data_IF_462840404586
#
_entry.id   IF_462840404586
#
_cell.length_a   1.000
_cell.length_b   1.000
_cell.length_c   1.000
_cell.angle_alpha   90.00
_cell.angle_beta   90.00
_cell.angle_gamma   90.00
#
_symmetry.space_group_name_H-M   'P 1'
#
loop_
_entity.id
_entity.type
_entity.pdbx_description
1 polymer ?
#
# COMPACT_ATOMS: atom_id res chain seq x y z
N UNK A 1 -14.17 -18.53 24.52
CA UNK A 1 -15.08 -17.67 23.54
C UNK A 1 -14.55 -15.83 23.04
N UNK A 2 -14.08 -16.09 22.84
CA UNK A 2 -13.86 -14.70 21.97
C UNK A 2 -15.30 -14.09 21.99
N UNK A 3 -15.14 -12.38 23.35
CA UNK A 3 -16.56 -12.11 23.42
C UNK A 3 -16.94 -11.29 22.14
N UNK A 4 -18.22 -11.40 21.16
CA UNK A 4 -18.95 -10.61 21.35
C UNK A 4 -19.41 -9.00 20.37
N UNK A 5 -17.79 -8.15 20.82
CA UNK A 5 -17.97 -7.69 19.63
C UNK A 5 -17.99 -7.83 17.78
N UNK A 6 -18.87 -8.57 17.81
CA UNK A 6 -18.93 -8.98 16.45
C UNK A 6 -18.99 -7.80 15.39
N UNK A 7 -17.78 -7.87 14.69
CA UNK A 7 -18.07 -6.78 13.83
C UNK A 7 -19.13 -6.98 12.59
N UNK A 8 -19.62 -6.41 12.43
CA UNK A 8 -21.09 -5.92 11.97
C UNK A 8 -20.58 -5.90 10.15
N UNK A 9 -20.17 -6.80 9.65
CA UNK A 9 -20.38 -6.81 7.91
C UNK A 9 -21.18 -6.19 7.67
N UNK A 10 -21.35 -5.30 7.49
CA UNK A 10 -22.30 -4.17 7.27
C UNK A 10 -22.64 -4.34 5.60
N UNK A 11 -23.91 -5.19 5.14
CA UNK A 11 -24.01 -5.07 3.82
C UNK A 11 -25.29 -5.47 3.52
N UNK A 12 -25.07 -3.50 3.17
CA UNK A 12 -26.43 -2.58 3.36
C UNK A 12 -26.62 -2.80 1.58
N UNK A 13 -27.87 -3.17 1.50
CA UNK A 13 -28.63 -3.23 -0.15
C UNK A 13 -27.90 -2.25 -1.20
N UNK A 14 -27.67 -1.51 -0.56
CA UNK A 14 -26.62 -0.44 -1.16
C UNK A 14 -25.74 -0.84 -2.57
N UNK A 15 -25.18 -1.98 -1.89
CA UNK A 15 -23.88 -2.61 -2.38
C UNK A 15 -24.19 -3.12 -3.53
N UNK A 16 -25.96 -3.55 -4.19
CA UNK A 16 -26.11 -4.14 -5.36
C UNK A 16 -25.69 -3.09 -6.88
N UNK A 17 -25.48 -1.64 -6.41
CA UNK A 17 -25.08 -1.35 -7.87
C UNK A 17 -23.64 -1.26 -7.43
N UNK A 18 -22.90 -1.33 -6.47
CA UNK A 18 -21.58 -1.40 -7.04
C UNK A 18 -20.43 -3.04 -6.65
N UNK A 19 -21.66 -3.53 -6.35
CA UNK A 19 -21.30 -5.22 -6.20
C UNK A 19 -19.97 -5.65 -7.50
N UNK A 20 -20.09 -4.85 -8.23
CA UNK A 20 -18.85 -5.30 -9.44
C UNK A 20 -17.52 -4.86 -9.21
N UNK A 21 -17.67 -3.53 -8.49
CA UNK A 21 -15.80 -2.70 -7.98
C UNK A 21 -15.40 -2.93 -6.89
N UNK A 22 -14.34 -4.11 -7.03
CA UNK A 22 -13.60 -4.83 -5.79
C UNK A 22 -13.06 -3.67 -4.98
N UNK A 23 -12.62 -2.25 -5.97
CA UNK A 23 -11.94 -1.35 -5.07
C UNK A 23 -13.09 -0.40 -4.09
N UNK A 24 -13.94 -0.34 -4.35
CA UNK A 24 -15.37 0.31 -3.38
C UNK A 24 -15.40 -0.64 -2.76
N UNK A 25 -15.79 -1.85 -2.92
CA UNK A 25 -15.88 -2.96 -1.81
C UNK A 25 -14.33 -2.53 -0.43
N UNK A 26 -13.40 -2.45 -1.26
CA UNK A 26 -12.17 -2.68 -0.34
C UNK A 26 -12.19 -1.50 0.75
N UNK A 27 -12.52 0.16 -0.20
CA UNK A 27 -12.35 1.13 0.51
C UNK A 27 -13.90 1.18 1.52
N UNK A 28 -15.01 0.29 1.04
CA UNK A 28 -16.46 0.41 2.46
C UNK A 28 -15.53 -0.29 3.24
N UNK A 29 -15.08 -1.18 3.52
CA UNK A 29 -14.91 -2.51 4.70
C UNK A 29 -13.68 -1.24 5.43
N UNK A 30 -12.71 -0.65 4.89
CA UNK A 30 -11.90 0.24 5.48
C UNK A 30 -12.61 1.27 6.27
N UNK A 31 -13.11 1.69 5.73
CA UNK A 31 -14.79 3.14 6.11
C UNK A 31 -14.98 1.84 7.22
N UNK A 32 -15.98 1.02 6.98
CA UNK A 32 -16.67 0.41 8.25
C UNK A 32 -16.04 -0.02 9.20
N UNK A 33 -14.59 -0.60 9.19
CA UNK A 33 -13.61 -1.04 10.18
C UNK A 33 -13.08 0.74 11.20
N UNK A 34 -12.69 1.77 10.41
CA UNK A 34 -12.20 2.70 11.22
C UNK A 34 -13.20 3.84 12.38
N UNK A 35 -14.56 3.84 11.14
CA UNK A 35 -15.69 4.24 11.95
C UNK A 35 -16.58 2.94 13.12
N UNK A 36 -16.23 1.96 12.93
CA UNK A 36 -16.88 0.89 13.69
C UNK A 36 -15.93 0.95 15.04
N UNK A 37 -14.88 1.03 15.41
CA UNK A 37 -14.11 0.98 15.87
C UNK A 37 -14.09 2.44 17.07
N UNK A 38 -14.20 3.71 16.05
CA UNK A 38 -14.58 4.68 16.89
C UNK A 38 -15.85 4.88 17.22
N UNK A 39 -17.03 4.50 16.54
CA UNK A 39 -18.41 4.25 17.65
C UNK A 39 -18.31 3.15 18.51
N UNK A 40 -17.16 2.40 18.45
CA UNK A 40 -17.03 1.13 19.72
C UNK A 40 -16.54 1.59 20.77
N UNK A 41 -15.32 2.84 20.76
CA UNK A 41 -14.68 3.73 21.73
C UNK A 41 -15.71 4.49 22.73
N UNK A 42 -16.45 5.23 21.36
CA UNK A 42 -17.49 6.12 22.00
C UNK A 42 -18.73 5.96 22.67
N UNK A 43 -19.38 4.17 22.21
CA UNK A 43 -19.88 3.88 23.06
C UNK A 43 -19.36 3.18 24.47
N UNK A 44 -17.92 2.88 24.49
CA UNK A 44 -17.05 2.15 25.70
C UNK A 44 -17.53 3.81 26.59
N UNK A 45 -16.91 4.90 26.71
CA UNK A 45 -16.72 5.78 27.40
C UNK A 45 -17.70 6.63 27.97
N UNK A 46 -18.88 6.33 26.88
CA UNK A 46 -20.67 6.46 27.83
C UNK A 46 -21.12 5.33 28.85
N UNK A 47 -20.74 4.20 28.56
CA UNK A 47 -21.80 3.23 28.79
C UNK A 47 -20.39 2.70 30.26
N UNK A 48 -19.49 2.76 30.41
CA UNK A 48 -18.30 2.32 31.09
C UNK A 48 -17.33 3.27 31.82
N UNK A 49 -17.91 4.71 32.55
CA UNK A 49 -16.61 5.47 32.99
C UNK A 49 -15.37 5.00 33.59
N UNK A 50 -15.62 4.09 34.25
CA UNK A 50 -14.18 3.66 35.06
C UNK A 50 -13.07 3.15 33.77
N UNK A 51 -13.68 3.02 32.37
CA UNK A 51 -12.71 2.78 31.36
C UNK A 51 -12.96 3.79 30.40
N UNK A 52 -13.13 5.02 30.77
CA UNK A 52 -13.19 6.15 29.92
C UNK A 52 -11.78 6.83 29.59
N UNK A 53 -10.97 7.01 30.63
CA UNK A 53 -9.48 6.72 30.73
C UNK A 53 -9.13 6.30 29.53
N UNK A 54 -8.73 5.08 29.24
CA UNK A 54 -8.16 4.25 28.95
C UNK A 54 -8.53 4.01 27.46
N UNK A 55 -9.66 3.88 27.52
CA UNK A 55 -10.70 4.27 26.07
C UNK A 55 -9.97 5.26 25.15
N UNK A 56 -9.59 6.42 25.78
CA UNK A 56 -9.39 7.45 25.24
C UNK A 56 -7.98 8.00 24.73
N UNK A 57 -7.12 7.14 25.71
CA UNK A 57 -5.83 6.90 25.47
C UNK A 57 -5.70 5.88 24.39
N UNK A 58 -6.32 4.87 24.00
CA UNK A 58 -5.84 4.04 23.14
C UNK A 58 -6.25 4.16 21.77
N UNK A 59 -7.92 5.29 21.78
CA UNK A 59 -8.39 5.78 20.83
C UNK A 59 -7.00 7.14 20.33
N UNK A 60 -6.43 7.92 20.53
CA UNK A 60 -5.16 8.46 20.58
C UNK A 60 -3.81 7.73 20.13
N UNK A 61 -4.00 6.65 20.68
CA UNK A 61 -2.62 6.07 20.55
C UNK A 61 -3.02 5.81 19.09
N UNK A 62 -4.22 5.11 18.48
CA UNK A 62 -4.27 4.77 17.14
C UNK A 62 -4.52 5.90 16.20
N UNK A 63 -5.18 6.72 16.12
CA UNK A 63 -5.56 8.09 15.39
C UNK A 63 -3.75 8.91 15.33
N UNK A 64 -2.95 8.74 16.43
CA UNK A 64 -1.73 9.29 16.01
C UNK A 64 -1.36 8.14 15.07
N UNK A 65 -1.58 6.91 14.75
CA UNK A 65 -0.72 6.61 13.54
C UNK A 65 -1.78 6.11 12.12
N UNK A 66 -3.04 5.78 12.76
CA UNK A 66 -3.99 5.82 11.27
C UNK A 66 -4.62 6.72 11.34
N UNK A 67 -4.93 7.82 12.01
CA UNK A 67 -5.93 9.03 11.75
C UNK A 67 -6.09 9.32 10.34
N UNK A 68 -5.10 10.24 9.90
CA UNK A 68 -5.11 10.68 8.54
C UNK A 68 -6.05 9.59 7.32
N UNK A 69 -5.35 8.14 7.70
CA UNK A 69 -6.79 6.86 6.75
C UNK A 69 -8.07 7.61 7.04
N UNK A 70 -8.29 7.44 7.93
CA UNK A 70 -10.04 7.52 8.23
C UNK A 70 -10.33 8.77 6.94
N UNK A 71 -10.11 10.17 7.53
CA UNK A 71 -10.08 11.24 6.91
C UNK A 71 -10.36 11.31 5.40
N UNK A 72 -9.40 10.31 5.00
CA UNK A 72 -9.14 10.39 3.52
C UNK A 72 -9.83 9.67 2.83
N UNK A 73 -10.14 8.15 3.05
CA UNK A 73 -11.16 7.20 2.94
C UNK A 73 -12.48 7.91 2.92
N UNK A 74 -13.12 9.03 4.09
CA UNK A 74 -13.81 9.68 4.06
C UNK A 74 -14.36 10.40 2.76
N UNK A 75 -13.33 10.79 2.66
CA UNK A 75 -13.19 12.20 1.15
C UNK A 75 -13.04 11.66 -0.13
N UNK A 76 -12.83 10.12 -0.10
CA UNK A 76 -12.83 9.08 -0.92
C UNK A 76 -14.42 8.89 -1.46
N UNK A 77 -14.48 8.03 -0.22
CA UNK A 77 -16.16 7.44 -0.16
C UNK A 77 -16.90 8.83 -1.01
N UNK A 78 -17.52 9.53 -0.09
CA UNK A 78 -17.80 11.35 -0.34
C UNK A 78 -17.47 11.54 -1.94
N UNK A 79 -16.05 11.32 -2.72
CA UNK A 79 -16.29 11.62 -3.77
C UNK A 79 -16.93 10.78 -4.96
N UNK A 80 -17.00 9.52 -4.43
CA UNK A 80 -17.49 8.62 -4.81
C UNK A 80 -18.96 8.38 -4.75
N UNK A 81 -19.53 8.77 -4.12
CA UNK A 81 -21.21 8.75 -4.10
C UNK A 81 -21.86 10.04 -4.53
N UNK A 82 -21.05 11.36 -4.05
CA UNK A 82 -21.48 12.49 -4.47
C UNK A 82 -22.16 12.90 -3.14
N UNK A 83 -23.62 13.67 -3.51
CA UNK A 83 -25.32 13.82 -3.07
C UNK A 83 -25.57 12.19 -2.27
N UNK A 84 -25.12 11.28 -2.58
CA UNK A 84 -25.57 9.54 -1.78
C UNK A 84 -24.58 9.67 -0.72
N UNK A 85 -23.71 10.54 -0.04
CA UNK A 85 -22.78 10.20 0.80
C UNK A 85 -23.47 10.59 2.07
N UNK A 86 -24.56 11.62 2.22
CA UNK A 86 -25.06 11.41 3.57
C UNK A 86 -26.12 10.69 3.81
N UNK A 87 -26.43 9.89 2.64
CA UNK A 87 -27.12 8.99 3.15
C UNK A 87 -27.10 7.85 3.33
N UNK A 88 -25.68 7.56 3.07
CA UNK A 88 -24.58 6.52 3.15
C UNK A 88 -24.02 6.75 4.63
N UNK A 89 -23.77 7.89 5.24
CA UNK A 89 -23.33 7.71 6.62
C UNK A 89 -24.44 7.92 7.71
N UNK A 90 -25.42 8.36 7.17
CA UNK A 90 -26.64 8.28 8.00
C UNK A 90 -27.44 6.55 8.38
N UNK A 91 -27.20 5.94 6.98
CA UNK A 91 -27.68 3.90 6.90
C UNK A 91 -26.56 3.59 8.05
N UNK A 92 -25.01 3.71 7.74
CA UNK A 92 -24.03 3.56 8.24
C UNK A 92 -24.25 3.28 9.97
N UNK A 93 -25.31 4.43 10.40
CA UNK A 93 -24.51 5.52 11.92
C UNK A 93 -26.00 4.96 12.57
N UNK A 94 -27.30 4.43 11.50
CA UNK A 94 -27.92 3.47 11.48
C UNK A 94 -28.01 2.22 12.53
N UNK A 95 -27.17 1.83 11.42
CA UNK A 95 -27.36 0.30 11.74
C UNK A 95 -25.87 -0.27 12.86
N UNK A 96 -25.17 0.67 13.16
CA UNK A 96 -24.35 0.93 14.14
C UNK A 96 -25.41 1.17 15.63
N UNK A 97 -25.89 1.66 15.62
CA UNK A 97 -27.00 2.08 16.58
C UNK A 97 -27.70 0.85 17.08
N UNK A 98 -28.35 0.47 16.29
CA UNK A 98 -28.97 -0.91 15.81
C UNK A 98 -27.94 -2.22 16.43
N UNK A 99 -27.07 -2.04 16.22
CA UNK A 99 -26.17 -3.23 16.76
C UNK A 99 -25.52 -3.39 17.87
N UNK A 100 -25.30 -1.51 18.49
CA UNK A 100 -25.19 -1.46 19.75
C UNK A 100 -26.26 -1.80 20.68
N UNK A 101 -27.73 -1.74 20.48
CA UNK A 101 -28.79 -1.77 21.37
C UNK A 101 -29.16 -3.21 21.59
N UNK A 102 -28.48 -4.73 20.68
CA UNK A 102 -27.95 -6.04 21.00
C UNK A 102 -26.80 -5.97 22.10
N UNK A 103 -25.91 -5.35 21.97
CA UNK A 103 -25.02 -5.66 22.68
C UNK A 103 -25.12 -5.76 24.46
N UNK A 104 -24.58 -6.78 25.01
CA UNK A 104 -24.72 -6.75 26.76
C UNK A 104 -23.86 -5.67 27.32
N UNK A 105 -24.77 -4.71 27.59
CA UNK A 105 -23.82 -3.98 28.22
C UNK A 105 -23.69 -3.73 30.07
N UNK A 106 -23.79 -5.01 30.60
CA UNK A 106 -22.90 -5.84 31.68
C UNK A 106 -21.24 -6.47 31.33
N UNK A 107 -20.95 -6.27 30.60
CA UNK A 107 -19.91 -6.75 30.18
C UNK A 107 -18.61 -5.77 30.06
N UNK A 108 -18.22 -5.47 31.28
CA UNK A 108 -16.91 -4.62 31.10
C UNK A 108 -15.72 -4.86 30.99
N UNK A 109 -15.91 -6.02 31.01
CA UNK A 109 -14.63 -7.24 30.45
C UNK A 109 -14.24 -6.93 29.10
N UNK A 110 -15.48 -7.36 28.06
CA UNK A 110 -15.64 -7.16 26.74
C UNK A 110 -14.79 -5.95 26.54
N UNK A 111 -15.61 -4.46 27.24
CA UNK A 111 -14.96 -3.41 27.10
C UNK A 111 -13.21 -3.24 26.82
N UNK A 112 -13.07 -3.89 27.67
CA UNK A 112 -11.46 -3.52 28.53
C UNK A 112 -10.82 -4.84 27.26
N UNK A 113 -11.17 -5.78 26.87
CA UNK A 113 -10.70 -6.49 26.07
C UNK A 113 -10.23 -5.75 24.17
N UNK A 114 -11.51 -4.81 24.01
CA UNK A 114 -11.54 -4.25 23.10
C UNK A 114 -10.66 -3.00 23.02
N UNK A 115 -10.16 -2.64 24.09
CA UNK A 115 -9.77 -1.33 24.38
C UNK A 115 -8.26 -1.74 24.04
N UNK A 116 -7.69 -3.12 24.25
CA UNK A 116 -6.68 -3.95 24.47
C UNK A 116 -6.57 -4.58 23.12
N UNK A 117 -7.37 -4.67 21.77
CA UNK A 117 -7.25 -5.03 20.91
C UNK A 117 -7.08 -3.80 20.05
N UNK A 118 -7.63 -2.23 20.46
CA UNK A 118 -7.13 -0.80 19.71
C UNK A 118 -5.66 -0.66 19.86
N UNK A 119 -5.21 -0.99 21.08
CA UNK A 119 -3.77 -1.11 21.37
C UNK A 119 -3.27 -1.88 20.58
N UNK A 120 -3.56 -3.44 20.19
CA UNK A 120 -2.85 -4.22 19.04
C UNK A 120 -3.05 -3.63 17.55
N UNK A 121 -4.08 -2.71 17.79
CA UNK A 121 -4.16 -2.41 16.08
C UNK A 121 -3.24 -0.97 16.21
N UNK A 122 -3.07 -0.27 17.12
CA UNK A 122 -2.21 0.68 16.46
C UNK A 122 -0.94 0.56 16.62
N UNK A 123 -0.55 -0.75 16.81
CA UNK A 123 0.73 -1.26 16.44
C UNK A 123 1.02 -2.17 15.06
N UNK A 124 -0.35 -2.36 14.56
CA UNK A 124 -0.53 -2.58 12.90
C UNK A 124 -1.14 -4.27 13.18
N UNK A 125 -1.15 -4.81 13.97
CA UNK A 125 -1.90 -5.55 14.13
C UNK A 125 -3.42 -5.85 13.35
N UNK A 126 -3.87 -5.23 12.17
CA UNK A 126 -5.09 -4.90 11.90
C UNK A 126 -5.41 -6.71 10.67
N UNK A 127 -6.28 -6.66 10.45
CA UNK A 127 -6.43 -7.71 9.55
C UNK A 127 -6.47 -7.46 7.74
N UNK A 128 -5.76 -8.21 7.10
CA UNK A 128 -5.71 -8.30 5.62
C UNK A 128 -6.69 -8.66 4.85
N UNK A 129 -7.26 -7.83 3.66
CA UNK A 129 -7.01 -6.69 3.12
C UNK A 129 -7.56 -5.58 3.78
N UNK A 130 -7.58 -5.02 5.30
CA UNK A 130 -8.30 -3.66 5.68
C UNK A 130 -6.97 -3.26 5.79
N UNK A 131 -5.80 -3.74 6.10
CA UNK A 131 -4.72 -2.82 6.96
C UNK A 131 -3.99 -2.44 5.77
N UNK A 132 -4.05 -3.09 4.55
CA UNK A 132 -3.28 -2.59 3.32
C UNK A 132 -4.02 -1.03 2.72
N UNK A 133 -5.38 -1.60 2.56
CA UNK A 133 -6.38 0.08 2.54
C UNK A 133 -6.30 0.91 3.36
N UNK A 134 -6.47 0.87 4.81
CA UNK A 134 -5.97 2.04 5.83
C UNK A 134 -4.09 2.54 5.22
N UNK A 135 -3.21 1.57 5.54
CA UNK A 135 -2.10 2.22 5.00
C UNK A 135 -1.78 2.96 3.56
N UNK A 136 -2.69 2.07 2.47
CA UNK A 136 -2.63 3.17 1.34
C UNK A 136 -3.06 4.98 1.55
N UNK A 137 -3.80 4.76 2.66
CA UNK A 137 -4.68 6.42 2.64
C UNK A 137 -4.08 6.98 3.83
N UNK A 138 -3.40 5.94 4.48
CA UNK A 138 -2.62 7.08 5.87
C UNK A 138 -1.35 7.15 5.00
N UNK A 139 -0.43 6.95 3.95
CA UNK A 139 0.27 7.16 3.31
C UNK A 139 0.26 7.79 1.74
N UNK A 140 -1.17 8.54 1.48
CA UNK A 140 -1.93 8.77 0.02
C UNK A 140 -1.19 10.02 -0.39
N UNK A 141 -0.87 10.70 0.82
CA UNK A 141 -0.22 12.20 0.29
C UNK A 141 1.66 11.87 0.34
N UNK A 142 1.70 11.09 0.73
CA UNK A 142 3.26 10.80 1.31
C UNK A 142 3.69 9.09 1.36
N UNK A 143 3.71 8.72 -0.10
CA UNK A 143 3.95 7.20 -0.06
C UNK A 143 5.29 6.89 0.32
N UNK A 144 6.62 7.51 0.65
CA UNK A 144 7.87 6.89 1.23
C UNK A 144 7.07 6.69 2.51
N UNK A 145 6.67 7.52 3.09
CA UNK A 145 6.43 7.21 4.51
C UNK A 145 5.74 5.76 5.04
N UNK A 146 5.24 5.20 4.21
CA UNK A 146 5.37 3.44 4.65
C UNK A 146 6.27 3.14 4.89
N UNK A 147 7.20 3.19 3.54
CA UNK A 147 8.44 2.58 3.84
C UNK A 147 9.18 3.10 4.98
N UNK A 148 9.15 4.27 5.03
CA UNK A 148 10.02 5.19 6.16
C UNK A 148 9.21 4.29 8.10
N UNK A 149 8.43 4.12 8.22
CA UNK A 149 7.43 3.84 9.22
C UNK A 149 7.25 1.49 8.99
N UNK A 150 8.08 1.09 8.08
CA UNK A 150 8.50 0.11 7.64
C UNK A 150 7.21 -1.04 7.79
N UNK A 151 6.34 -0.30 7.29
CA UNK A 151 5.04 -0.42 6.68
C UNK A 151 5.34 -1.42 5.06
N UNK A 152 6.13 -2.76 5.02
CA UNK A 152 6.47 -3.21 4.15
C UNK A 152 6.26 -4.99 3.80
N UNK A 153 6.69 -5.22 2.73
CA UNK A 153 6.57 -7.27 2.19
C UNK A 153 8.18 -6.74 1.41
N UNK A 154 9.02 -8.03 2.50
CA UNK A 154 9.93 -8.56 1.23
C UNK A 154 9.59 -9.77 -0.08
N UNK A 155 10.11 -9.46 -0.83
CA UNK A 155 10.01 -10.50 -2.31
C UNK A 155 11.21 -10.86 -2.82
N UNK A 156 11.20 -11.82 -3.26
CA UNK A 156 12.53 -12.69 -3.82
C UNK A 156 12.52 -13.28 -5.04
N UNK A 157 13.21 -13.04 -5.60
CA UNK A 157 12.97 -12.88 -7.08
C UNK A 157 14.10 -13.90 -7.55
N UNK A 158 14.56 -15.55 -7.91
CA UNK A 158 15.28 -16.61 -8.43
C UNK A 158 15.60 -15.94 -9.79
N UNK A 159 16.72 -15.53 -10.06
CA UNK A 159 17.47 -15.92 -11.87
C UNK A 159 18.17 -16.61 -11.84
N UNK A 160 17.72 -17.01 -12.91
CA UNK A 160 18.75 -18.03 -13.66
C UNK A 160 19.25 -17.79 -14.77
N UNK A 161 20.87 -17.05 -14.59
CA UNK A 161 21.57 -16.35 -15.72
C UNK A 161 22.64 -17.48 -16.27
N UNK A 162 23.09 -17.99 -17.20
CA UNK A 162 24.42 -18.82 -17.87
C UNK A 162 25.13 -19.74 -16.66
N UNK A 163 23.98 -20.42 -16.34
CA UNK A 163 24.01 -21.23 -15.04
C UNK A 163 24.38 -21.03 -13.76
N UNK A 164 24.54 -19.83 -13.37
CA UNK A 164 24.30 -19.28 -11.82
C UNK A 164 22.77 -18.75 -11.63
N UNK A 165 22.67 -19.55 -10.22
CA UNK A 165 21.55 -19.05 -10.01
C UNK A 165 21.97 -17.68 -8.33
N UNK A 166 21.18 -16.45 -8.74
CA UNK A 166 21.41 -15.44 -7.71
C UNK A 166 19.64 -15.51 -7.02
N UNK A 167 19.66 -14.96 -5.87
CA UNK A 167 18.16 -14.87 -5.47
C UNK A 167 18.57 -13.31 -4.67
N UNK A 168 17.46 -12.48 -5.86
CA UNK A 168 17.33 -10.76 -5.53
C UNK A 168 16.31 -11.00 -4.73
N UNK A 169 16.70 -9.84 -3.56
CA UNK A 169 15.57 -9.41 -2.88
C UNK A 169 15.10 -7.98 -2.93
N UNK A 170 13.90 -7.72 -3.25
CA UNK A 170 13.28 -6.27 -2.82
C UNK A 170 12.11 -6.09 -1.87
N UNK A 171 12.09 -4.90 -1.69
CA UNK A 171 11.26 -3.91 -0.73
C UNK A 171 10.12 -3.76 -1.11
N UNK A 172 8.82 -3.50 -1.01
CA UNK A 172 7.74 -2.84 -1.62
C UNK A 172 6.84 -2.81 -0.35
N UNK A 173 6.29 -1.37 -0.46
CA UNK A 173 5.27 -0.59 0.93
C UNK A 173 4.35 -2.01 0.76
N UNK A 174 3.41 -2.11 1.58
CA UNK A 174 2.17 -3.26 2.38
C UNK A 174 1.45 -3.18 1.58
N UNK A 175 0.52 -1.89 1.10
CA UNK A 175 -0.78 -1.49 0.15
C UNK A 175 -0.12 -2.03 -1.06
N UNK A 176 1.32 -1.96 -1.51
CA UNK A 176 1.07 -2.84 -3.09
C UNK A 176 1.21 -4.15 -3.05
N UNK A 177 0.26 -4.77 -4.59
CA UNK A 177 -0.07 -5.97 -4.78
C UNK A 177 1.36 -6.11 -5.71
N UNK A 178 1.47 -7.41 -5.81
CA UNK A 178 2.53 -8.23 -6.77
C UNK A 178 0.98 -8.70 -7.75
N UNK A 179 1.29 -8.44 -9.11
CA UNK A 179 0.30 -9.36 -10.30
C UNK A 179 1.25 -9.91 -11.17
N UNK A 180 -0.09 -10.69 -12.12
CA UNK A 180 0.96 -11.35 -12.91
C UNK A 180 1.64 -10.73 -14.23
N UNK A 181 2.76 -11.24 -13.88
CA UNK A 181 3.39 -10.84 -15.44
C UNK A 181 3.60 -12.20 -16.34
N UNK A 182 4.43 -11.92 -17.69
CA UNK A 182 4.50 -12.70 -18.37
C UNK A 182 6.01 -13.24 -18.51
N UNK A 183 7.03 -12.42 -18.18
CA UNK A 183 8.09 -13.19 -18.01
C UNK A 183 8.72 -13.26 -16.81
N UNK A 184 9.14 -14.85 -16.83
CA UNK A 184 10.16 -15.03 -15.58
C UNK A 184 10.84 -14.91 -14.62
N UNK A 185 11.43 -13.91 -15.42
CA UNK A 185 12.65 -13.21 -15.06
C UNK A 185 12.36 -11.72 -14.64
N UNK A 186 10.97 -11.37 -14.03
CA UNK A 186 10.55 -10.16 -14.17
C UNK A 186 9.38 -10.43 -12.68
N UNK A 187 9.38 -9.00 -12.19
CA UNK A 187 7.90 -9.08 -11.35
C UNK A 187 7.11 -7.47 -11.16
N UNK A 188 5.91 -7.31 -11.26
CA UNK A 188 5.15 -6.43 -11.60
C UNK A 188 4.17 -6.65 -10.00
N UNK A 189 4.20 -5.08 -9.86
CA UNK A 189 3.78 -4.60 -8.80
C UNK A 189 3.15 -3.25 -8.61
N UNK A 190 1.07 -3.26 -8.09
CA UNK A 190 0.66 -1.91 -8.52
C UNK A 190 0.01 -1.41 -7.44
N UNK A 191 -0.34 -0.06 -7.11
CA UNK A 191 -0.28 0.74 -5.75
C UNK A 191 -1.39 0.04 -5.46
N UNK A 192 -2.30 0.32 -4.39
CA UNK A 192 -3.88 0.45 -3.91
C UNK A 192 -4.76 -0.81 -4.25
N UNK A 193 -3.54 -1.88 -3.68
CA UNK A 193 -3.99 -3.36 -3.88
C UNK A 193 -3.98 -3.70 -5.22
N UNK A 194 -3.70 -3.26 -5.93
CA UNK A 194 -3.51 -3.90 -7.18
C UNK A 194 -4.54 -2.94 -8.15
N UNK A 195 -5.47 -1.96 -7.48
CA UNK A 195 -6.43 -0.85 -8.08
C UNK A 195 -5.55 0.57 -8.28
N UNK A 196 -4.55 0.80 -8.36
CA UNK A 196 -4.13 2.10 -8.28
C UNK A 196 -3.18 2.24 -9.79
N UNK A 197 -2.84 3.58 -9.81
CA UNK A 197 -2.27 4.01 -11.45
C UNK A 197 -0.76 4.54 -11.34
N UNK A 198 -0.46 3.91 -10.23
CA UNK A 198 1.46 3.54 -9.92
C UNK A 198 1.36 1.99 -10.14
N UNK A 199 2.60 2.05 -10.96
CA UNK A 199 3.18 0.24 -11.39
C UNK A 199 4.67 0.55 -11.49
N UNK A 200 5.09 -0.43 -10.80
CA UNK A 200 6.56 -0.60 -10.62
C UNK A 200 6.79 -2.16 -10.93
N UNK A 201 7.44 -1.77 -12.17
CA UNK A 201 8.25 -3.43 -13.04
C UNK A 201 9.47 -3.72 -13.08
N UNK A 202 9.87 -4.71 -12.18
CA UNK A 202 11.68 -4.70 -12.18
C UNK A 202 11.75 -6.39 -13.00
N UNK A 203 12.95 -6.11 -14.40
CA UNK A 203 13.28 -7.23 -15.26
C UNK A 203 14.99 -6.89 -14.92
N UNK A 204 15.02 -8.38 -15.01
CA UNK A 204 16.66 -8.88 -15.01
C UNK A 204 16.86 -9.37 -16.06
N UNK A 205 17.91 -9.10 -17.00
CA UNK A 205 18.86 -10.14 -18.10
C UNK A 205 19.51 -9.57 -18.22
N UNK A 206 20.41 -10.72 -18.82
CA UNK A 206 21.59 -10.83 -18.92
C UNK A 206 22.18 -9.80 -19.71
N UNK A 207 23.71 -9.33 -19.45
CA UNK A 207 24.47 -8.63 -20.45
C UNK A 207 25.08 -9.72 -21.17
N UNK A 208 24.77 -9.33 -22.84
CA UNK A 208 25.00 -10.15 -23.97
C UNK A 208 25.92 -9.20 -24.34
N UNK A 209 27.26 -9.54 -24.68
CA UNK A 209 27.96 -9.62 -25.66
C UNK A 209 28.52 -7.72 -26.12
N UNK A 210 27.92 -7.14 -25.69
CA UNK A 210 28.62 -5.55 -25.65
C UNK A 210 27.72 -4.71 -24.44
N UNK A 211 28.98 -4.10 -24.34
CA UNK A 211 28.66 -3.00 -23.05
C UNK A 211 27.97 -2.44 -23.85
N UNK A 212 26.73 -1.95 -22.88
CA UNK A 212 25.93 -0.66 -23.72
C UNK A 212 26.37 0.77 -23.19
N UNK A 213 27.21 1.01 -24.49
CA UNK A 213 27.44 2.50 -24.76
C UNK A 213 26.03 3.38 -24.66
N UNK A 214 25.87 3.77 -23.19
CA UNK A 214 24.35 4.16 -22.66
C UNK A 214 25.23 5.87 -23.31
N UNK A 215 24.35 5.80 -24.38
CA UNK A 215 24.72 7.37 -25.25
C UNK A 215 23.26 7.81 -24.40
N UNK A 216 24.33 9.20 -23.24
CA UNK A 216 23.55 10.31 -22.42
C UNK A 216 22.50 10.73 -23.20
N UNK A 217 21.31 10.49 -23.46
CA UNK A 217 19.98 11.25 -23.72
C UNK A 217 19.74 12.71 -22.81
N UNK A 218 19.40 13.58 -23.32
CA UNK A 218 19.56 14.93 -21.97
C UNK A 218 18.61 14.93 -20.89
N UNK A 219 18.12 13.49 -20.75
CA UNK A 219 17.23 13.58 -19.49
C UNK A 219 17.98 12.30 -18.69
N UNK A 220 19.05 11.72 -18.92
CA UNK A 220 19.65 10.95 -18.02
C UNK A 220 20.58 11.04 -16.91
N UNK A 221 20.98 10.90 -15.95
CA UNK A 221 21.29 11.13 -14.76
C UNK A 221 21.89 9.72 -13.95
N UNK A 222 23.01 10.22 -13.69
CA UNK A 222 23.72 8.71 -12.75
C UNK A 222 23.81 9.35 -11.40
N UNK A 223 22.94 8.66 -10.58
CA UNK A 223 23.03 8.77 -9.06
C UNK A 223 23.14 7.50 -8.22
N UNK A 224 23.81 8.00 -6.81
CA UNK A 224 24.12 6.73 -5.85
C UNK A 224 23.05 6.63 -5.16
N UNK A 225 22.08 5.46 -5.13
CA UNK A 225 20.84 5.08 -4.76
C UNK A 225 21.08 3.97 -3.81
N UNK A 226 21.17 4.20 -2.31
CA UNK A 226 21.78 3.17 -1.45
C UNK A 226 23.09 2.62 -1.82
N UNK A 227 23.64 1.12 -1.90
CA UNK A 227 24.68 0.79 -2.39
C UNK A 227 25.04 0.68 -3.70
N UNK A 228 24.13 1.13 -4.75
CA UNK A 228 24.53 0.94 -5.92
C UNK A 228 24.37 1.87 -6.65
N UNK A 229 25.18 2.14 -7.95
CA UNK A 229 24.86 3.06 -8.91
C UNK A 229 24.34 3.22 -9.73
N UNK A 230 23.14 3.59 -10.13
CA UNK A 230 22.14 3.86 -10.52
C UNK A 230 21.91 4.70 -11.90
N UNK A 231 21.61 4.54 -13.42
CA UNK A 231 21.64 5.50 -14.59
C UNK A 231 19.98 5.32 -14.51
N UNK A 232 19.18 6.63 -14.02
CA UNK A 232 18.17 7.05 -13.86
C UNK A 232 17.83 7.84 -14.86
N UNK A 233 16.44 7.55 -15.51
CA UNK A 233 15.98 8.10 -17.00
C UNK A 233 14.67 8.77 -16.66
N UNK A 234 14.13 9.67 -17.05
CA UNK A 234 12.32 10.00 -16.75
C UNK A 234 12.41 10.53 -18.34
N UNK A 235 10.90 9.83 -18.77
CA UNK A 235 10.18 10.12 -19.71
C UNK A 235 8.49 10.51 -19.52
N UNK A 236 8.47 11.30 -20.21
CA UNK A 236 6.63 11.67 -20.39
C UNK A 236 6.00 10.79 -21.98
N UNK A 237 5.40 9.82 -22.32
CA UNK A 237 4.67 9.38 -23.28
C UNK A 237 3.10 9.08 -23.31
N UNK A 238 2.67 9.43 -24.05
CA UNK A 238 1.15 8.77 -24.46
C UNK A 238 1.09 7.04 -24.79
N UNK A 239 0.71 6.80 -24.12
CA UNK A 239 0.54 5.48 -24.15
C UNK A 239 -0.96 4.94 -24.91
N UNK A 240 -0.60 4.12 -25.98
CA UNK A 240 -1.71 4.16 -26.77
C UNK A 240 -2.30 2.97 -26.25
N UNK A 241 -1.85 1.51 -25.52
CA UNK A 241 -2.95 0.65 -25.38
C UNK A 241 -3.34 0.61 -24.35
N UNK A 242 -3.40 2.01 -23.28
CA UNK A 242 -4.14 1.89 -22.23
C UNK A 242 -4.89 3.60 -22.54
N UNK A 243 -6.69 3.41 -22.37
CA UNK A 243 -7.46 4.54 -22.77
C UNK A 243 -6.90 5.66 -23.82
N UNK A 244 -7.28 5.93 -24.91
CA UNK A 244 -6.51 6.87 -25.01
C UNK A 244 -6.71 8.51 -24.63
N UNK A 245 -7.30 8.76 -23.65
CA UNK A 245 -7.20 9.47 -22.54
C UNK A 245 -6.25 9.91 -21.04
N UNK A 246 -5.49 8.82 -20.97
CA UNK A 246 -4.81 8.40 -19.90
C UNK A 246 -3.05 8.84 -20.83
N UNK A 247 -2.75 9.50 -19.90
CA UNK A 247 -0.91 9.75 -20.39
C UNK A 247 -0.07 8.71 -19.18
N UNK A 248 1.24 8.94 -20.03
CA UNK A 248 1.91 7.80 -19.33
C UNK A 248 3.32 8.64 -18.48
N UNK A 249 3.68 8.27 -17.70
CA UNK A 249 4.92 8.60 -16.50
C UNK A 249 5.70 7.82 -16.31
N UNK A 250 7.10 7.60 -16.89
CA UNK A 250 8.22 6.83 -16.49
C UNK A 250 9.38 7.11 -15.86
N UNK A 251 9.75 6.50 -14.87
CA UNK A 251 11.03 6.70 -13.74
C UNK A 251 11.57 5.02 -14.39
N UNK A 252 12.88 5.63 -15.00
CA UNK A 252 13.65 4.04 -15.07
C UNK A 252 14.92 4.07 -14.01
N UNK A 253 15.12 2.94 -13.14
CA UNK A 253 16.41 2.70 -12.91
C UNK A 253 17.27 1.50 -13.41
N UNK A 254 18.04 1.73 -13.81
CA UNK A 254 18.75 0.76 -14.29
C UNK A 254 20.44 0.16 -13.29
N UNK A 255 20.54 -0.65 -13.13
CA UNK A 255 22.09 -1.06 -12.65
C UNK A 255 22.41 -2.06 -13.09
N UNK A 256 23.86 -2.41 -13.04
CA UNK A 256 24.30 -3.52 -13.37
C UNK A 256 25.19 -4.26 -12.31
N UNK A 257 25.12 -5.65 -11.85
CA UNK A 257 25.19 -5.72 -10.75
C UNK A 257 25.74 -7.43 -11.09
N UNK A 258 27.12 -7.60 -11.30
CA UNK A 258 28.51 -8.20 -11.93
C UNK A 258 27.66 -8.44 -13.60
N UNK A 259 26.97 -9.26 -13.79
CA UNK A 259 26.47 -9.46 -15.46
C UNK A 259 25.01 -9.60 -15.43
N UNK A 260 24.37 -9.55 -14.86
CA UNK A 260 23.20 -8.67 -14.90
C UNK A 260 22.70 -7.57 -15.22
N UNK A 261 21.59 -7.19 -15.64
CA UNK A 261 21.41 -5.67 -16.11
C UNK A 261 19.95 -5.67 -15.05
N UNK A 262 19.83 -4.64 -14.08
CA UNK A 262 18.54 -4.67 -13.55
C UNK A 262 17.58 -3.69 -14.14
N UNK A 263 16.62 -3.76 -14.63
CA UNK A 263 16.08 -2.36 -14.69
C UNK A 263 14.48 -2.44 -13.76
N UNK A 264 14.30 -1.34 -13.30
CA UNK A 264 13.17 -1.26 -12.49
C UNK A 264 12.19 -0.10 -13.27
N UNK A 265 11.62 -0.35 -13.97
CA UNK A 265 10.79 0.48 -14.56
C UNK A 265 9.24 1.59 -13.56
N UNK A 266 8.98 2.29 -13.05
CA UNK A 266 7.52 3.25 -12.39
C UNK A 266 7.05 3.18 -13.73
N UNK A 267 5.96 3.19 -13.58
CA UNK A 267 4.81 4.11 -14.23
C UNK A 267 3.70 4.38 -13.65
N UNK A 268 3.50 5.97 -13.74
CA UNK A 268 2.52 6.69 -13.56
C UNK A 268 1.11 6.78 -14.18
N UNK A 269 0.27 6.68 -14.46
CA UNK A 269 -1.09 7.25 -15.22
C UNK A 269 -1.67 8.29 -14.76
N UNK A 270 -2.06 9.18 -15.57
CA UNK A 270 -2.91 9.93 -14.99
C UNK A 270 -3.73 10.68 -16.15
N UNK A 271 -4.79 11.44 -16.06
CA UNK A 271 -5.45 12.48 -17.58
C UNK A 271 -5.18 13.50 -18.02
N UNK A 272 -3.81 14.43 -17.09
CA UNK A 272 -3.23 15.55 -17.13
C UNK A 272 -1.65 14.96 -17.05
N UNK A 273 -1.09 15.99 -17.87
CA UNK A 273 0.34 15.96 -17.94
C UNK A 273 0.24 16.83 -16.81
N UNK A 274 -0.13 17.82 -16.18
CA UNK A 274 0.18 18.35 -15.38
C UNK A 274 0.04 17.81 -14.15
N UNK A 275 -0.59 17.12 -13.59
CA UNK A 275 -1.31 15.90 -12.60
C UNK A 275 0.00 14.97 -12.55
N UNK A 276 -0.07 14.24 -13.82
CA UNK A 276 1.33 13.33 -14.20
C UNK A 276 2.84 13.81 -13.54
N UNK A 277 3.24 14.89 -13.58
CA UNK A 277 4.44 15.69 -13.28
C UNK A 277 4.55 15.65 -11.74
N UNK A 278 3.67 16.21 -11.19
CA UNK A 278 3.02 15.86 -9.68
C UNK A 278 3.23 14.94 -9.11
N UNK A 279 2.64 14.08 -9.63
CA UNK A 279 2.23 12.54 -9.33
C UNK A 279 3.50 12.06 -9.05
N UNK A 280 4.59 12.30 -10.57
CA UNK A 280 5.86 11.58 -10.30
C UNK A 280 7.02 12.30 -9.24
N UNK A 281 6.74 13.34 -9.38
CA UNK A 281 7.82 14.09 -8.36
C UNK A 281 7.62 13.23 -6.69
N UNK A 282 5.87 13.46 -6.32
CA UNK A 282 5.50 12.95 -5.30
C UNK A 282 5.93 11.26 -4.84
N UNK A 283 6.07 10.11 -6.22
CA UNK A 283 5.99 9.03 -5.77
C UNK A 283 7.87 8.84 -6.09
N UNK A 284 8.47 9.62 -6.47
CA UNK A 284 9.83 9.49 -6.63
C UNK A 284 10.72 9.25 -5.37
N UNK A 285 10.27 9.95 -4.65
CA UNK A 285 11.36 9.54 -2.95
C UNK A 285 10.85 7.85 -2.55
N UNK A 286 9.62 7.64 -2.91
CA UNK A 286 9.83 5.99 -2.63
C UNK A 286 9.89 5.42 -3.70
N UNK A 287 9.94 5.53 -5.11
CA UNK A 287 10.69 4.49 -6.16
C UNK A 287 12.29 4.76 -5.76
N UNK A 288 12.97 5.83 -4.97
CA UNK A 288 14.38 5.29 -4.88
C UNK A 288 14.64 4.62 -3.45
N UNK A 289 13.86 4.70 -2.95
CA UNK A 289 13.60 4.17 -1.64
C UNK A 289 13.08 2.59 -2.12
N UNK A 290 12.46 1.79 -2.88
CA UNK A 290 12.40 0.93 -3.60
C UNK A 290 13.75 -0.13 -4.12
N UNK A 291 14.29 1.10 -5.19
CA UNK A 291 15.72 0.71 -5.74
C UNK A 291 17.10 0.87 -4.34
N UNK A 292 16.77 1.59 -3.61
CA UNK A 292 17.63 1.01 -2.45
C UNK A 292 17.80 -0.13 -1.71
N UNK A 293 16.69 -0.34 -1.82
CA UNK A 293 16.15 -2.28 -1.42
C UNK A 293 17.03 -3.24 -1.88
N UNK A 294 17.53 -2.84 -2.97
CA UNK A 294 17.61 -4.02 -3.88
C UNK A 294 19.09 -4.89 -3.41
N UNK A 295 18.40 -6.03 -2.77
CA UNK A 295 19.77 -6.63 -2.51
C UNK A 295 19.92 -7.94 -3.37
N UNK A 296 20.88 -8.38 -3.45
CA UNK A 296 21.47 -9.90 -3.91
C UNK A 296 21.92 -10.75 -2.97
N UNK A 297 21.85 -12.33 -2.94
CA UNK A 297 22.35 -13.36 -2.56
C UNK A 297 22.36 -14.44 -3.80
N UNK A 298 24.42 -14.45 -3.50
CA UNK A 298 24.62 -15.45 -4.44
C UNK A 298 24.70 -16.79 -4.20
N UNK A 299 23.89 -17.89 -4.49
CA UNK A 299 24.53 -19.48 -4.44
C UNK A 299 25.15 -20.21 -4.90
N UNK A 300 26.11 -20.04 -4.90
CA UNK A 300 27.74 -20.67 -5.53
C UNK A 300 28.16 -21.18 -4.44
N UNK A 301 28.13 -22.72 -4.76
CA UNK A 301 28.18 -23.99 -3.79
C UNK A 301 29.65 -23.90 -2.90
N UNK A 302 30.11 -23.18 -2.75
CA UNK A 302 31.29 -23.20 -1.89
C UNK A 302 31.78 -22.00 -0.46
N UNK A 303 31.28 -20.91 -0.52
CA UNK A 303 31.17 -19.71 0.02
C UNK A 303 29.70 -19.28 0.21
N UNK A 304 29.07 -19.12 1.74
CA UNK A 304 27.61 -18.35 1.70
C UNK A 304 28.48 -16.91 2.23
N UNK A 305 29.61 -16.20 1.18
CA UNK A 305 29.29 -14.86 1.20
C UNK A 305 27.99 -13.88 1.51
N UNK A 306 27.41 -13.78 2.28
CA UNK A 306 26.49 -12.98 2.69
C UNK A 306 27.04 -11.46 2.94
N UNK A 307 26.64 -11.28 1.45
CA UNK A 307 26.80 -9.35 1.54
C UNK A 307 26.00 -8.65 2.93
N UNK A 308 26.19 -8.95 3.99
CA UNK A 308 25.35 -8.41 5.25
C UNK A 308 26.20 -6.76 5.07
N UNK A 309 25.21 -5.77 5.02
CA UNK A 309 25.81 -4.30 4.77
C UNK A 309 24.62 -4.43 5.73
#
# INVERSE_FOLDING_TARGET
MKPVFAFLLLTSSLFVSAQNNDEYVALCKAFGFLHGQQSTINFIKENYPELKTKAEEANIQFDSKFGLAMSNIDTQIKKLLGDKFDYFVNSYNQQISEGFKSVNKNSIQNASFFIEEINNRSNGYIQTPIFENILHYQYKDNPEGEFAKNYVNSYEINVISNDKKATYSLIMPKSWKEIATKFSQSKKFKSRMGYGNEIVTVFFSDIEGEKPSIALENNTKTQKIGNHQFIIKTSVEVDPSIDSKLKKGQLTYSTTIKRLNINMYCHIYDKSEQELYIRMEKFKPLFESIASSLNVVYTDEKELVTYKM
#
